data_IF_594308003147
#
_entry.id   IF_594308003147
#
_cell.length_a   1.000
_cell.length_b   1.000
_cell.length_c   1.000
_cell.angle_alpha   90.00
_cell.angle_beta   90.00
_cell.angle_gamma   90.00
#
_symmetry.space_group_name_H-M   'P 1'
#
loop_
_entity.id
_entity.type
_entity.pdbx_description
1 polymer ?
#
# COMPACT_ATOMS: atom_id res chain seq x y z
N UNK A 1 -14.50 8.94 -4.27
CA UNK A 1 -14.71 7.86 -3.22
C UNK A 1 -13.66 8.43 -2.08
N UNK A 2 -14.19 8.55 -1.03
CA UNK A 2 -13.69 8.76 -0.13
C UNK A 2 -12.72 7.36 0.03
N UNK A 3 -11.47 7.19 0.79
CA UNK A 3 -10.81 6.34 1.83
C UNK A 3 -11.29 5.41 3.12
N UNK A 4 -11.61 5.08 2.97
CA UNK A 4 -12.25 4.07 4.55
C UNK A 4 -13.33 3.86 4.08
N UNK A 5 -13.96 4.69 3.22
CA UNK A 5 -16.05 4.38 3.19
C UNK A 5 -16.39 2.81 2.95
N UNK A 6 -17.45 2.77 2.94
CA UNK A 6 -17.90 1.63 2.39
C UNK A 6 -17.85 1.00 1.10
N UNK A 7 -18.47 2.17 0.21
CA UNK A 7 -17.46 1.80 -1.30
C UNK A 7 -16.25 1.68 -1.51
N UNK A 8 -15.50 2.42 -0.83
CA UNK A 8 -13.95 2.15 -1.06
C UNK A 8 -13.57 0.57 -0.91
N UNK A 9 -14.00 0.26 0.49
CA UNK A 9 -13.72 -1.33 1.03
C UNK A 9 -14.45 -2.26 0.03
N UNK A 10 -15.48 -1.79 -0.47
CA UNK A 10 -16.54 -2.73 -1.77
C UNK A 10 -15.29 -2.63 -2.99
N UNK A 11 -14.83 -1.49 -3.31
CA UNK A 11 -14.12 -1.34 -4.53
C UNK A 11 -12.54 -2.61 -4.75
N UNK A 12 -12.36 -2.80 -3.32
CA UNK A 12 -11.04 -3.10 -2.75
C UNK A 12 -11.27 -4.73 -2.54
N UNK A 13 -12.56 -5.32 -2.44
CA UNK A 13 -13.04 -6.64 -2.20
C UNK A 13 -12.21 -8.06 -3.27
N UNK A 14 -11.91 -8.68 -2.47
CA UNK A 14 -11.19 -9.82 -3.33
C UNK A 14 -10.42 -9.34 -4.54
N UNK A 15 -9.70 -7.96 -4.35
CA UNK A 15 -8.23 -7.40 -4.97
C UNK A 15 -6.63 -7.59 -4.53
N UNK A 16 -5.97 -7.81 -5.27
CA UNK A 16 -4.39 -7.38 -4.18
C UNK A 16 -4.49 -6.05 -4.63
N UNK A 17 -4.28 -5.64 -3.38
CA UNK A 17 -3.82 -3.82 -3.06
C UNK A 17 -2.25 -3.90 -2.99
N UNK A 18 -2.41 -2.44 -3.16
CA UNK A 18 -0.86 -2.23 -3.18
C UNK A 18 -0.34 -2.43 -1.20
N UNK A 19 -0.83 -2.04 -0.59
CA UNK A 19 -0.28 -1.39 0.73
C UNK A 19 -0.29 -3.53 1.41
N UNK A 20 -0.75 -4.80 0.41
CA UNK A 20 -0.66 -6.23 0.84
C UNK A 20 0.22 -6.83 -0.73
N UNK A 21 0.55 -6.21 -1.59
CA UNK A 21 1.43 -6.69 -2.78
C UNK A 21 2.74 -7.55 -1.96
N UNK A 22 3.37 -6.56 -1.09
CA UNK A 22 4.12 -7.82 -0.83
C UNK A 22 4.21 -9.30 -0.01
N UNK A 23 3.27 -9.12 0.38
CA UNK A 23 2.52 -10.91 0.60
C UNK A 23 2.74 -11.55 -0.33
N UNK A 24 2.64 -10.48 -1.28
CA UNK A 24 2.61 -11.80 -3.16
C UNK A 24 3.74 -12.00 -3.30
N UNK A 25 4.75 -10.99 -3.27
CA UNK A 25 6.48 -11.37 -3.56
C UNK A 25 7.46 -11.73 -3.10
N UNK A 26 6.95 -11.51 -1.12
CA UNK A 26 8.06 -11.90 -0.48
C UNK A 26 8.06 -13.52 -0.40
N UNK A 27 9.71 -13.82 -0.33
CA UNK A 27 9.82 -15.41 -0.47
C UNK A 27 10.72 -15.30 1.02
N UNK A 28 10.45 -16.72 1.62
CA UNK A 28 11.79 -17.60 3.12
C UNK A 28 13.14 -17.50 2.20
N UNK A 29 13.98 -17.72 3.22
CA UNK A 29 15.28 -17.83 2.43
C UNK A 29 15.20 -19.12 1.52
N UNK A 30 14.48 -19.67 1.72
CA UNK A 30 14.44 -21.28 0.59
C UNK A 30 14.02 -20.63 -0.51
N UNK A 31 13.63 -19.83 -0.71
CA UNK A 31 13.12 -19.55 -2.09
C UNK A 31 11.24 -19.83 -2.37
N UNK A 32 10.90 -20.38 -1.12
CA UNK A 32 9.15 -20.83 -0.60
C UNK A 32 8.56 -19.50 -1.09
N UNK A 33 7.54 -19.43 -0.84
CA UNK A 33 6.23 -18.36 -0.26
C UNK A 33 6.28 -18.52 1.27
N UNK A 34 5.61 -17.04 1.67
CA UNK A 34 5.87 -16.83 2.67
C UNK A 34 3.97 -17.17 3.74
N UNK A 35 4.39 -17.32 4.94
CA UNK A 35 2.74 -17.78 5.68
C UNK A 35 2.39 -16.57 5.15
N UNK A 36 2.31 -15.20 5.04
CA UNK A 36 1.51 -14.31 4.63
C UNK A 36 1.15 -14.09 3.37
N UNK A 37 1.60 -14.89 2.36
CA UNK A 37 1.07 -15.28 1.02
C UNK A 37 0.46 -16.17 0.92
N UNK A 38 0.30 -17.28 1.56
CA UNK A 38 -0.97 -18.16 2.14
C UNK A 38 -2.01 -17.70 2.47
N UNK A 39 -1.34 -16.58 3.84
CA UNK A 39 -2.99 -16.05 4.18
C UNK A 39 -3.81 -14.94 3.55
N UNK A 40 -2.97 -14.54 2.91
CA UNK A 40 -3.91 -13.79 2.01
C UNK A 40 -4.47 -14.21 0.76
N UNK A 41 -3.83 -15.02 0.35
CA UNK A 41 -4.67 -16.24 -0.55
C UNK A 41 -5.78 -16.36 -0.20
N UNK A 42 -5.99 -17.23 1.16
CA UNK A 42 -7.32 -17.27 1.80
C UNK A 42 -8.10 -16.15 1.92
N UNK A 43 -7.69 -15.19 2.53
CA UNK A 43 -8.31 -13.64 2.41
C UNK A 43 -9.34 -13.59 1.24
N UNK A 44 -8.41 -13.59 0.21
CA UNK A 44 -8.99 -13.11 -1.38
C UNK A 44 -10.00 -14.32 -1.47
N UNK A 45 -9.72 -15.62 -1.48
CA UNK A 45 -10.82 -16.23 -1.98
C UNK A 45 -11.91 -16.11 -1.21
N UNK A 46 -11.98 -16.08 0.24
CA UNK A 46 -13.18 -15.93 1.16
C UNK A 46 -13.84 -14.81 0.93
N UNK A 47 -13.12 -13.37 0.37
CA UNK A 47 -13.57 -12.48 0.24
C UNK A 47 -14.68 -12.86 -1.06
N UNK A 48 -14.07 -13.23 -1.75
CA UNK A 48 -14.68 -13.23 -3.54
C UNK A 48 -15.71 -14.25 -3.24
N UNK A 49 -15.76 -15.37 -2.55
CA UNK A 49 -16.82 -16.65 -2.38
C UNK A 49 -18.29 -15.89 -1.53
N UNK A 50 -17.76 -14.87 -0.56
CA UNK A 50 -18.93 -14.63 0.47
C UNK A 50 -19.52 -13.49 -0.13
N UNK A 51 -18.94 -12.56 -0.81
CA UNK A 51 -18.83 -11.20 -1.36
C UNK A 51 -18.98 -10.31 -0.24
N UNK A 52 -17.86 -10.09 0.88
CA UNK A 52 -18.10 -9.96 2.34
C UNK A 52 -16.09 -9.07 2.52
N UNK A 53 -16.22 -7.78 2.44
CA UNK A 53 -14.67 -7.70 3.34
C UNK A 53 -14.56 -8.38 4.63
N UNK A 54 -13.21 -9.04 5.22
CA UNK A 54 -12.99 -9.59 6.03
C UNK A 54 -12.89 -8.62 7.04
N UNK A 55 -13.33 -9.06 8.26
CA UNK A 55 -13.27 -7.99 8.96
C UNK A 55 -11.92 -7.27 9.32
N UNK A 56 -11.89 -5.90 9.45
CA UNK A 56 -11.06 -5.33 9.68
C UNK A 56 -11.14 -4.82 11.45
N UNK A 57 -9.67 -5.54 11.78
CA UNK A 57 -9.67 -5.26 13.36
C UNK A 57 -8.06 -3.77 12.99
N UNK A 58 -9.01 -2.84 13.88
CA UNK A 58 -7.98 -1.28 13.98
C UNK A 58 -6.94 -1.40 15.13
N UNK A 59 -5.30 -1.35 15.03
CA UNK A 59 -4.51 -1.50 16.59
C UNK A 59 -4.50 -0.65 16.49
N UNK A 60 -3.85 -0.01 17.49
CA UNK A 60 -3.54 1.54 18.41
C UNK A 60 -2.47 2.18 16.89
N UNK A 61 -1.33 1.44 16.41
CA UNK A 61 -0.43 2.00 15.87
C UNK A 61 -1.54 2.42 14.42
N UNK A 62 -2.47 1.69 13.69
CA UNK A 62 -3.37 1.94 12.94
C UNK A 62 -4.22 2.98 13.45
N UNK A 63 -4.95 3.30 14.15
CA UNK A 63 -5.53 4.53 14.89
C UNK A 63 -4.66 5.67 14.50
N UNK A 64 -3.40 5.40 15.16
CA UNK A 64 -2.24 6.47 15.06
C UNK A 64 -2.22 7.38 13.71
N UNK A 65 -1.86 6.09 13.13
CA UNK A 65 -1.51 6.14 11.63
C UNK A 65 -2.78 7.32 10.74
N UNK A 66 -3.99 6.90 11.20
CA UNK A 66 -5.14 7.48 10.50
C UNK A 66 -5.21 9.12 11.41
N UNK A 67 -5.33 9.44 12.51
CA UNK A 67 -5.04 10.23 13.04
C UNK A 67 -4.35 11.61 13.02
N UNK A 68 -2.79 10.60 12.22
CA UNK A 68 -2.12 11.71 12.19
C UNK A 68 -1.72 11.87 10.78
N UNK A 69 -2.46 11.44 9.92
CA UNK A 69 -1.91 11.36 8.20
C UNK A 69 -2.38 12.49 7.51
N UNK A 70 -3.68 13.07 7.25
CA UNK A 70 -4.12 14.74 7.31
C UNK A 70 -3.36 15.67 7.55
N UNK A 71 -2.37 15.79 8.90
CA UNK A 71 -1.67 16.39 9.60
C UNK A 71 -0.79 16.63 8.72
N UNK A 72 0.22 15.41 8.38
CA UNK A 72 1.48 15.16 7.70
C UNK A 72 1.20 15.57 6.05
N UNK A 73 -0.15 14.94 5.71
CA UNK A 73 -0.23 16.03 4.42
C UNK A 73 -0.56 17.62 4.42
N UNK A 74 -0.70 18.07 5.05
CA UNK A 74 -1.05 19.58 5.15
C UNK A 74 0.35 20.39 5.39
N UNK A 75 1.33 19.46 5.84
CA UNK A 75 2.57 20.04 6.53
C UNK A 75 3.02 19.56 4.89
N UNK A 76 3.30 18.62 4.50
CA UNK A 76 3.70 18.31 2.70
C UNK A 76 3.56 19.60 2.00
N UNK A 77 2.23 19.78 1.67
CA UNK A 77 1.56 20.54 0.77
C UNK A 77 1.87 21.79 1.16
N UNK A 78 1.97 22.44 2.74
CA UNK A 78 2.35 23.89 2.93
C UNK A 78 4.25 23.83 2.78
N UNK A 79 4.84 23.19 2.94
CA UNK A 79 6.66 22.94 3.14
C UNK A 79 7.19 22.59 0.77
N UNK A 80 6.18 22.17 0.34
CA UNK A 80 6.36 22.53 -1.01
C UNK A 80 5.49 23.00 -1.79
N UNK A 81 4.79 23.75 -1.19
CA UNK A 81 3.86 24.85 -2.07
C UNK A 81 3.00 23.95 -3.40
N UNK A 82 2.40 22.95 -2.69
CA UNK A 82 2.07 22.17 -3.91
C UNK A 82 0.77 21.73 -3.55
N UNK A 83 -0.19 21.58 -4.24
CA UNK A 83 -1.68 20.83 -4.13
C UNK A 83 -1.57 19.27 -4.30
N UNK A 84 -2.23 18.64 -3.22
CA UNK A 84 -1.88 17.15 -3.26
C UNK A 84 -3.44 17.02 -3.60
N UNK A 85 -4.18 16.38 -4.41
CA UNK A 85 -5.22 15.69 -4.36
C UNK A 85 -5.40 14.30 -4.07
N UNK A 86 -6.51 14.10 -3.16
CA UNK A 86 -6.77 12.96 -2.52
C UNK A 86 -7.14 11.85 -2.81
N UNK A 87 -6.90 10.81 -3.11
CA UNK A 87 -8.20 9.93 -4.23
C UNK A 87 -8.67 8.36 -3.29
N UNK A 88 -9.43 7.98 -4.47
CA UNK A 88 -9.98 6.22 -3.48
C UNK A 88 -9.31 5.38 -4.03
N UNK A 89 -9.80 3.80 -4.45
CA UNK A 89 -9.21 2.86 -5.07
C UNK A 89 -8.41 3.15 -6.45
N UNK A 90 -7.75 3.41 -6.88
CA UNK A 90 -7.39 3.42 -8.41
C UNK A 90 -7.19 1.88 -9.05
N UNK A 91 -8.07 1.57 -9.71
CA UNK A 91 -7.30 0.18 -10.78
C UNK A 91 -6.47 -0.09 -11.66
N UNK A 92 -5.79 -1.02 -11.05
CA UNK A 92 -4.60 -1.34 -12.35
C UNK A 92 -4.69 -1.27 -13.62
N UNK A 93 -4.83 -0.75 -14.10
CA UNK A 93 -4.57 -0.49 -16.01
C UNK A 93 -4.79 -2.25 -16.59
N UNK A 94 -4.31 -2.81 -16.72
CA UNK A 94 -3.85 -4.18 -16.78
C UNK A 94 -4.72 -5.27 -16.55
N UNK A 95 -4.18 -5.18 -14.58
CA UNK A 95 -4.81 -6.51 -13.99
C UNK A 95 -6.12 -6.67 -13.18
N UNK A 96 -7.13 -6.43 -14.10
CA UNK A 96 -8.70 -6.43 -12.97
C UNK A 96 -8.91 -6.48 -11.94
N UNK A 97 -8.26 -7.62 -10.95
CA UNK A 97 -8.37 -7.56 -9.84
C UNK A 97 -7.07 -7.39 -9.62
N UNK A 98 -6.64 -6.20 -9.45
CA UNK A 98 -5.61 -5.38 -8.62
C UNK A 98 -5.54 -4.04 -8.54
N UNK A 99 -5.16 -3.30 -7.23
CA UNK A 99 -5.22 -1.93 -7.39
C UNK A 99 -4.65 -1.45 -6.42
N UNK A 100 -4.39 0.15 -6.15
CA UNK A 100 -3.52 0.55 -5.12
C UNK A 100 -4.95 1.87 -4.50
N UNK A 101 -4.52 2.13 -3.43
CA UNK A 101 -4.88 3.93 -2.74
C UNK A 101 -3.74 4.57 -2.60
N UNK A 102 -3.13 5.39 -3.05
CA UNK A 102 -2.39 6.19 -2.49
C UNK A 102 -2.98 7.43 -1.92
N UNK A 103 -2.15 7.72 -0.80
CA UNK A 103 -2.56 8.91 0.41
C UNK A 103 -2.69 10.25 -0.37
N UNK A 104 -2.09 10.17 -1.60
CA UNK A 104 -1.96 11.79 -2.53
C UNK A 104 -1.60 11.86 -3.68
N UNK A 105 -1.91 12.49 -4.78
CA UNK A 105 -1.86 12.05 -6.22
C UNK A 105 -0.91 14.28 -5.97
N UNK A 106 0.20 14.23 -6.73
CA UNK A 106 0.30 15.31 -7.21
C UNK A 106 1.39 15.75 -8.15
N UNK A 107 0.20 17.01 -9.21
CA UNK A 107 0.32 16.91 -10.06
C UNK A 107 -0.14 15.90 -11.13
N UNK A 108 0.70 15.81 -12.29
CA UNK A 108 0.29 14.69 -13.19
C UNK A 108 1.39 13.04 -12.91
N UNK A 109 2.49 13.54 -12.54
CA UNK A 109 3.51 12.14 -12.36
C UNK A 109 3.49 12.02 -10.91
N UNK A 110 3.19 12.66 -9.78
CA UNK A 110 3.71 12.63 -8.49
C UNK A 110 2.78 11.96 -7.79
N UNK A 111 2.95 11.14 -6.43
CA UNK A 111 2.18 10.18 -5.93
C UNK A 111 3.00 10.66 -4.19
N UNK A 112 2.00 10.63 -2.78
CA UNK A 112 3.00 10.20 -1.95
C UNK A 112 2.22 8.84 -0.99
N UNK A 113 3.24 8.56 -0.73
CA UNK A 113 3.00 7.53 0.69
C UNK A 113 3.28 7.80 1.95
N UNK A 114 2.36 8.18 2.71
CA UNK A 114 2.86 8.78 4.33
C UNK A 114 2.91 7.67 5.16
N UNK A 115 3.28 7.62 6.26
CA UNK A 115 3.90 6.55 7.38
C UNK A 115 3.95 7.95 8.63
N UNK A 116 3.04 7.14 9.63
CA UNK A 116 3.29 7.72 10.84
C UNK A 116 3.76 6.66 12.02
N UNK A 117 4.73 6.37 11.60
CA UNK A 117 5.33 5.27 12.89
C UNK A 117 5.46 5.83 14.39
N UNK A 118 5.52 5.12 15.27
CA UNK A 118 6.27 5.14 16.64
C UNK A 118 7.50 5.67 16.48
N UNK A 119 8.12 6.98 17.37
CA UNK A 119 9.07 7.70 17.00
C UNK A 119 10.05 7.00 17.04
N UNK A 120 10.47 5.83 17.55
CA UNK A 120 11.65 5.09 17.92
C UNK A 120 11.48 4.74 15.74
N UNK A 121 11.36 4.07 15.53
CA UNK A 121 10.61 3.66 13.84
C UNK A 121 10.82 5.16 12.81
N UNK A 122 10.22 5.85 13.60
CA UNK A 122 10.70 7.63 12.81
C UNK A 122 12.13 7.52 12.99
N UNK A 123 12.33 7.71 13.58
CA UNK A 123 14.14 8.18 14.01
C UNK A 123 15.19 6.80 13.42
N UNK A 124 14.86 5.86 13.50
CA UNK A 124 15.54 5.22 12.55
C UNK A 124 15.39 4.94 11.26
N UNK A 125 14.41 5.42 10.45
CA UNK A 125 14.24 6.04 9.48
C UNK A 125 15.38 7.06 8.98
N UNK A 126 15.25 8.50 10.15
CA UNK A 126 16.09 9.75 9.63
C UNK A 126 17.42 9.13 9.76
N UNK A 127 17.91 8.08 10.58
CA UNK A 127 19.37 7.86 10.60
C UNK A 127 19.62 6.92 9.78
N UNK A 128 18.97 5.87 9.39
CA UNK A 128 19.67 5.04 8.60
C UNK A 128 19.27 5.21 7.14
N UNK A 129 17.93 5.85 6.91
CA UNK A 129 17.72 6.68 5.41
C UNK A 129 17.18 5.71 4.58
N UNK A 130 16.84 4.23 5.31
CA UNK A 130 16.44 3.13 4.15
C UNK A 130 14.80 2.82 4.70
N UNK A 131 14.04 2.61 3.25
CA UNK A 131 12.91 2.31 3.32
C UNK A 131 12.59 0.75 3.68
N UNK A 132 11.97 0.39 4.20
CA UNK A 132 11.55 -0.91 4.31
C UNK A 132 10.60 -1.73 3.19
N UNK A 133 11.58 -3.00 2.78
CA UNK A 133 10.87 -3.96 1.58
C UNK A 133 9.19 -3.63 1.05
N UNK A 134 8.97 -3.61 2.58
CA UNK A 134 7.31 -3.36 2.17
C UNK A 134 6.92 -2.11 1.41
N UNK A 135 7.62 -1.47 1.99
CA UNK A 135 7.24 -0.25 1.59
C UNK A 135 7.20 0.82 0.07
N UNK A 136 9.03 0.00 -0.45
CA UNK A 136 9.02 -0.05 -1.73
C UNK A 136 8.34 -0.94 -2.75
N UNK A 137 7.72 -1.97 -2.37
CA UNK A 137 6.74 -2.31 -3.20
C UNK A 137 5.59 -2.10 -3.00
N UNK A 138 5.01 -1.37 -1.99
CA UNK A 138 3.79 -0.88 -2.00
C UNK A 138 3.77 0.45 -3.20
N UNK A 139 5.21 0.98 -3.05
CA UNK A 139 4.86 2.67 -3.72
C UNK A 139 5.14 2.31 -5.39
N UNK A 140 6.40 1.07 -5.87
CA UNK A 140 6.19 0.92 -6.75
C UNK A 140 4.46 0.02 -8.06
N UNK A 141 4.28 -0.45 -7.23
CA UNK A 141 2.90 -0.64 -7.34
C UNK A 141 1.62 0.13 -7.49
N UNK A 142 1.85 0.83 -6.67
CA UNK A 142 0.88 2.26 -6.84
C UNK A 142 1.27 2.84 -8.06
N UNK A 143 2.68 3.35 -8.42
CA UNK A 143 3.25 4.02 -9.52
C UNK A 143 2.47 2.90 -10.96
N UNK A 144 2.15 1.69 -10.46
CA UNK A 144 1.98 1.11 -11.36
C UNK A 144 0.62 1.04 -12.05
N UNK A 145 -0.08 0.78 -10.78
CA UNK A 145 -1.55 1.40 -10.91
C UNK A 145 -1.81 2.67 -11.27
N UNK A 146 -1.09 3.66 -11.26
CA UNK A 146 -1.03 5.06 -11.44
C UNK A 146 -0.46 5.84 -13.18
N UNK A 147 0.14 4.58 -13.01
CA UNK A 147 1.09 5.17 -14.46
C UNK A 147 2.12 6.46 -14.35
N UNK A 148 2.42 6.72 -12.74
CA UNK A 148 3.62 8.12 -12.05
C UNK A 148 4.44 7.73 -12.65
N UNK A 149 5.43 8.59 -11.89
CA UNK A 149 6.54 8.70 -12.35
C UNK A 149 7.52 8.45 -10.75
N UNK A 150 6.64 9.11 -9.83
CA UNK A 150 7.63 8.96 -8.62
C UNK A 150 6.66 9.03 -7.46
N UNK A 151 7.34 8.77 -6.26
CA UNK A 151 6.35 8.76 -4.76
C UNK A 151 7.63 9.30 -3.68
N UNK A 152 6.82 10.14 -3.07
CA UNK A 152 7.37 10.71 -1.97
C UNK A 152 6.92 9.94 -0.98
N UNK A 153 8.05 9.29 -0.36
CA UNK A 153 7.67 8.22 1.06
C UNK A 153 7.65 9.46 2.02
N UNK A 154 7.17 9.71 2.93
CA UNK A 154 6.38 10.70 4.05
C UNK A 154 6.80 9.82 5.09
N UNK A 155 8.07 9.99 6.38
CA UNK A 155 7.44 9.34 7.54
C UNK A 155 7.59 10.71 8.72
N UNK A 156 5.98 10.85 9.04
CA UNK A 156 5.64 12.18 10.15
C UNK A 156 5.68 11.30 11.47
N UNK A 157 6.48 12.60 12.39
CA UNK A 157 5.60 12.13 14.16
C UNK A 157 5.73 13.31 14.26
N UNK A 158 4.34 14.08 14.77
CA UNK A 158 4.31 15.22 15.39
C UNK A 158 4.81 15.43 16.65
N UNK A 159 5.79 14.40 17.61
CA UNK A 159 5.71 14.52 19.34
C UNK A 159 7.21 15.39 18.89
N UNK A 160 7.73 15.39 17.52
CA UNK A 160 9.01 16.05 17.58
C UNK A 160 8.50 17.84 17.19
N UNK A 161 8.70 18.70 18.31
CA UNK A 161 8.07 20.08 18.53
C UNK A 161 9.54 20.51 19.46
N UNK A 162 9.32 21.94 19.00
CA UNK A 162 10.57 23.36 19.83
C UNK A 162 11.47 23.01 19.03
N UNK A 163 12.95 22.74 19.30
CA UNK A 163 14.36 22.58 18.94
C UNK A 163 14.01 21.25 18.35
N UNK A 164 13.58 20.45 18.28
CA UNK A 164 13.34 18.92 17.39
C UNK A 164 12.76 18.74 16.51
N UNK A 165 12.03 20.46 16.08
CA UNK A 165 10.57 19.89 14.87
C UNK A 165 11.52 20.50 13.84
N UNK A 166 12.48 19.97 13.32
CA UNK A 166 13.44 19.65 12.10
C UNK A 166 13.58 18.25 11.88
N UNK A 167 12.76 17.58 12.67
CA UNK A 167 13.25 15.80 12.74
C UNK A 167 11.65 15.62 12.57
N UNK A 168 10.17 16.45 12.20
CA UNK A 168 8.80 15.96 12.70
C UNK A 168 8.65 15.02 10.95
N UNK A 169 9.03 15.92 10.17
CA UNK A 169 8.52 15.09 8.94
C UNK A 169 10.72 14.68 7.85
N UNK A 170 10.08 13.47 7.60
CA UNK A 170 11.31 12.90 6.43
C UNK A 170 10.87 12.42 5.84
N UNK A 171 11.17 13.39 4.32
CA UNK A 171 10.96 12.55 2.93
C UNK A 171 11.91 11.60 2.04
N UNK A 172 11.43 10.95 1.21
CA UNK A 172 12.51 10.69 0.55
C UNK A 172 11.51 10.04 -1.15
N UNK A 173 12.26 11.09 -2.00
CA UNK A 173 11.71 10.36 -3.32
C UNK A 173 12.16 9.14 -4.12
N UNK A 174 10.85 8.32 -4.24
CA UNK A 174 11.34 6.73 -5.15
C UNK A 174 10.65 7.22 -6.26
N UNK A 175 11.43 6.81 -7.13
CA UNK A 175 11.34 6.95 -8.75
C UNK A 175 10.59 5.36 -9.46
N UNK A 176 9.99 5.55 -10.41
CA UNK A 176 9.25 4.20 -10.87
C UNK A 176 10.23 3.50 -11.27
N UNK A 177 10.67 2.33 -10.92
CA UNK A 177 11.31 1.24 -11.64
C UNK A 177 10.49 0.14 -12.39
N UNK A 178 10.82 0.01 -13.88
CA UNK A 178 10.34 -0.35 -14.68
C UNK A 178 10.19 -1.85 -14.30
N UNK A 179 11.44 -2.40 -14.27
CA UNK A 179 12.17 -4.01 -13.96
C UNK A 179 11.36 -4.42 -12.34
N UNK A 180 11.06 -3.72 -11.54
CA UNK A 180 10.47 -3.97 -10.41
C UNK A 180 8.95 -4.35 -10.41
N UNK A 181 8.41 -2.97 -11.48
CA UNK A 181 7.01 -3.13 -11.43
C UNK A 181 6.72 -4.14 -12.62
N UNK A 182 7.47 -4.76 -13.16
CA UNK A 182 7.37 -5.91 -13.99
C UNK A 182 7.47 -7.12 -13.43
N UNK A 183 8.08 -6.96 -12.68
CA UNK A 183 8.39 -8.95 -11.82
C UNK A 183 7.00 -8.20 -10.66
N UNK A 184 6.74 -7.54 -10.07
CA UNK A 184 5.69 -7.13 -9.07
C UNK A 184 4.25 -7.52 -10.01
N UNK A 185 4.04 -7.30 -11.42
CA UNK A 185 2.85 -7.33 -12.15
C UNK A 185 2.73 -9.16 -12.54
N UNK A 186 3.63 -9.73 -12.87
CA UNK A 186 4.37 -10.91 -12.86
C UNK A 186 3.90 -12.12 -11.82
N UNK A 187 4.11 -11.43 -10.61
CA UNK A 187 3.95 -12.30 -9.44
C UNK A 187 2.37 -11.97 -9.02
N UNK A 188 1.94 -10.73 -9.31
CA UNK A 188 0.60 -10.86 -8.86
C UNK A 188 -0.29 -11.18 -9.91
N UNK A 189 -0.31 -11.25 -11.35
CA UNK A 189 -0.95 -12.51 -12.00
C UNK A 189 -1.18 -13.74 -12.19
N UNK A 190 0.43 -13.93 -11.67
CA UNK A 190 0.44 -15.58 -11.01
C UNK A 190 -0.35 -15.59 -9.84
N UNK A 191 -0.11 -15.10 -9.11
CA UNK A 191 -1.30 -15.32 -7.76
C UNK A 191 -2.69 -15.11 -7.51
N UNK A 192 -3.19 -14.53 -8.36
CA UNK A 192 -4.79 -14.21 -9.11
C UNK A 192 -4.63 -15.45 -9.68
N UNK A 193 -4.26 -15.93 -10.62
CA UNK A 193 -4.14 -17.48 -11.39
C UNK A 193 -4.69 -18.32 -10.63
N UNK A 194 -3.50 -18.43 -9.15
CA UNK A 194 -3.88 -20.23 -8.32
C UNK A 194 -5.00 -19.48 -7.46
N UNK A 195 -5.58 -18.07 -7.30
CA UNK A 195 -6.41 -18.19 -6.31
C UNK A 195 -7.96 -18.24 -7.31
N UNK A 196 -8.12 -18.36 -8.76
CA UNK A 196 -8.97 -18.41 -9.88
C UNK A 196 -9.07 -20.19 -10.28
N UNK A 197 -8.09 -20.94 -10.20
CA UNK A 197 -7.85 -22.19 -10.02
C UNK A 197 -8.33 -22.86 -8.66
N UNK A 198 -8.17 -22.28 -7.73
CA UNK A 198 -8.25 -22.92 -6.45
C UNK A 198 -10.19 -22.91 -5.70
N UNK A 199 -10.13 -21.58 -6.63
CA UNK A 199 -11.99 -21.76 -6.40
C UNK A 199 -12.87 -22.46 -7.24
N UNK A 200 -12.28 -22.97 -8.58
CA UNK A 200 -12.96 -23.63 -9.14
C UNK A 200 -12.61 -25.55 -9.00
N UNK A 201 -11.45 -25.35 -8.36
CA UNK A 201 -11.49 -26.65 -7.76
C UNK A 201 -11.78 -27.14 -6.90
N UNK A 202 -12.42 -26.18 -5.94
CA UNK A 202 -13.50 -26.31 -4.58
C UNK A 202 -14.48 -26.24 -5.25
N UNK A 203 -15.26 -25.56 -5.87
CA UNK A 203 -16.76 -25.14 -6.57
C UNK A 203 -16.74 -26.46 -7.43
N UNK A 204 -16.39 -27.11 -8.31
CA UNK A 204 -16.17 -28.33 -8.87
C UNK A 204 -16.22 -29.89 -7.86
N UNK A 205 -15.53 -29.32 -6.36
CA UNK A 205 -15.99 -31.01 -5.37
C UNK A 205 -17.21 -30.42 -4.73
N UNK A 206 -17.91 -29.41 -4.31
CA UNK A 206 -19.19 -29.40 -4.11
C UNK A 206 -20.42 -29.41 -4.70
N UNK A 207 -20.23 -29.50 -6.08
CA UNK A 207 -21.42 -30.25 -7.16
C UNK A 207 -21.21 -31.58 -7.21
#
# INVERSE_FOLDING_TARGET
MEQRSAEWFQARLGKVTASNVYNVISKTAKGTPTSKYEDYKIKLITERLTGQTSPYYETEDMRWGIENEEDALREYAFIYDTDVTQCGFIQHPTIKMAGASPDGLIDEDGLIEIKCPRSTNHMRFIIDNEIKPEYLAQMQFQMACTERKWCDFISYDPRFTGDSSLFRMKIKRIHRDEKKIEEINQAVESFLAEIEREIQRISTKAA
#
